data_IF_487751706436
#
_entry.id   IF_487751706436
#
_cell.length_a   1.000
_cell.length_b   1.000
_cell.length_c   1.000
_cell.angle_alpha   90.00
_cell.angle_beta   90.00
_cell.angle_gamma   90.00
#
_symmetry.space_group_name_H-M   'P 1'
#
loop_
_entity.id
_entity.type
_entity.pdbx_description
1 polymer ?
#
# COMPACT_ATOMS: atom_id res chain seq x y z
N UNK A 1 18.31 7.21 3.58
CA UNK A 1 19.12 7.70 2.85
C UNK A 1 18.58 7.95 1.98
N UNK A 2 18.17 9.31 1.85
CA UNK A 2 17.21 10.39 1.16
C UNK A 2 16.79 9.73 -0.51
N UNK A 3 17.91 9.82 -1.14
CA UNK A 3 18.57 9.36 -2.56
C UNK A 3 17.44 8.63 -3.09
N UNK A 4 17.44 7.21 -2.39
CA UNK A 4 16.93 6.46 -2.86
C UNK A 4 15.27 6.55 -3.02
N UNK A 5 14.55 6.92 -1.90
CA UNK A 5 13.04 7.04 -2.01
C UNK A 5 12.79 8.53 -2.95
N UNK A 6 13.31 8.96 -3.36
CA UNK A 6 13.16 9.97 -4.13
C UNK A 6 12.64 9.20 -5.41
N UNK A 7 14.07 8.48 -5.57
CA UNK A 7 13.66 7.90 -6.98
C UNK A 7 12.67 6.83 -7.08
N UNK A 8 12.35 6.23 -6.60
CA UNK A 8 10.79 5.24 -6.26
C UNK A 8 9.75 6.05 -6.55
N UNK A 9 9.55 7.46 -6.23
CA UNK A 9 8.24 7.76 -6.53
C UNK A 9 8.51 8.06 -8.01
N UNK A 10 9.67 8.82 -9.11
CA UNK A 10 9.94 8.86 -10.44
C UNK A 10 9.49 7.47 -10.87
N UNK A 11 9.75 6.23 -10.36
CA UNK A 11 9.50 5.09 -10.84
C UNK A 11 7.59 5.07 -11.30
N UNK A 12 7.26 5.28 -9.69
CA UNK A 12 5.94 4.89 -9.35
C UNK A 12 5.20 5.72 -10.65
N UNK A 13 5.38 6.94 -11.09
CA UNK A 13 4.98 7.60 -11.49
C UNK A 13 4.76 6.83 -13.31
N UNK A 14 6.56 6.69 -13.46
CA UNK A 14 6.66 6.10 -14.96
C UNK A 14 5.93 4.61 -15.20
N UNK A 15 5.69 3.93 -14.58
CA UNK A 15 4.89 2.49 -14.36
C UNK A 15 3.50 2.86 -14.11
N UNK A 16 3.06 3.57 -13.74
CA UNK A 16 1.42 4.46 -13.89
C UNK A 16 1.25 4.74 -14.94
N UNK A 17 2.32 5.65 -15.54
CA UNK A 17 1.77 6.25 -16.86
C UNK A 17 2.22 5.00 -17.95
N UNK A 18 2.94 3.50 -18.16
CA UNK A 18 3.07 2.65 -18.91
C UNK A 18 1.73 1.96 -18.66
N UNK A 19 1.17 1.85 -17.25
CA UNK A 19 0.04 1.02 -17.25
C UNK A 19 -0.86 0.86 -17.94
N UNK A 20 -1.59 2.57 -18.08
CA UNK A 20 -2.40 3.45 -19.19
C UNK A 20 -2.28 3.17 -20.43
N UNK A 21 -0.72 3.10 -20.58
CA UNK A 21 -0.79 3.37 -21.73
C UNK A 21 -0.97 1.81 -22.68
N UNK A 22 -0.46 0.94 -21.76
CA UNK A 22 -1.00 -0.89 -22.39
C UNK A 22 -2.06 -1.45 -21.77
N UNK A 23 -2.86 -1.05 -21.13
CA UNK A 23 -4.49 -1.02 -19.96
C UNK A 23 -4.00 -2.07 -19.59
N UNK A 24 -3.03 -2.03 -18.92
CA UNK A 24 -2.66 -2.99 -17.48
C UNK A 24 -3.45 -2.65 -16.82
N UNK A 25 -3.36 -3.90 -15.62
CA UNK A 25 -3.40 -3.08 -14.34
C UNK A 25 -2.31 -2.59 -13.47
N UNK A 26 -2.27 -1.35 -12.46
CA UNK A 26 -1.23 -1.05 -11.99
C UNK A 26 -1.31 -1.93 -10.65
N UNK A 27 0.01 -2.22 -9.96
CA UNK A 27 0.25 -2.37 -8.83
C UNK A 27 1.35 -1.91 -8.05
N UNK A 28 0.96 -1.59 -6.63
CA UNK A 28 -0.05 -2.06 -5.41
C UNK A 28 -0.89 -0.87 -6.10
N UNK A 29 -2.12 -1.22 -6.18
CA UNK A 29 -3.55 -0.70 -6.17
C UNK A 29 -4.36 -0.35 -5.90
N UNK A 30 -5.92 0.22 -5.20
CA UNK A 30 -6.78 0.73 -4.47
C UNK A 30 -6.60 -0.71 -3.43
N UNK A 31 -7.19 -1.50 -3.93
CA UNK A 31 -7.54 -2.85 -3.23
C UNK A 31 -6.42 -3.23 -1.96
N UNK A 32 -5.24 -3.42 -2.19
CA UNK A 32 -3.56 -3.36 -1.72
C UNK A 32 -3.79 -2.41 -0.80
N UNK A 33 -4.28 -0.91 -0.86
CA UNK A 33 -4.07 0.42 0.12
C UNK A 33 -5.44 -0.27 1.03
N UNK A 34 -6.78 -0.36 0.49
CA UNK A 34 -7.35 -0.97 1.28
C UNK A 34 -7.04 -2.08 2.58
N UNK A 35 -6.34 -2.78 1.79
CA UNK A 35 -5.66 -4.02 3.10
C UNK A 35 -4.90 -3.79 3.56
N UNK A 36 -3.56 -2.30 3.69
CA UNK A 36 -3.06 -2.23 4.38
C UNK A 36 -3.79 -1.05 5.59
N UNK A 37 -5.06 -0.08 4.94
CA UNK A 37 -5.41 0.25 6.40
C UNK A 37 -6.50 -0.63 7.43
N UNK A 38 -7.16 -1.75 6.63
CA UNK A 38 -7.28 -2.79 7.23
C UNK A 38 -6.50 -3.16 8.38
N UNK A 39 -5.51 -3.38 8.20
CA UNK A 39 -4.01 -4.00 9.31
C UNK A 39 -3.69 -2.99 10.12
N UNK A 40 -3.59 -1.36 9.62
CA UNK A 40 -3.31 -0.28 10.54
C UNK A 40 -4.49 -0.04 11.30
N UNK A 41 -5.51 -0.48 10.86
CA UNK A 41 -6.88 -0.08 12.22
C UNK A 41 -7.05 -1.52 13.04
N UNK A 42 -6.81 -2.73 12.69
CA UNK A 42 -6.06 -3.54 13.37
C UNK A 42 -5.24 -4.04 14.40
N UNK A 43 -3.76 -2.86 13.91
CA UNK A 43 -2.96 -2.79 15.08
C UNK A 43 -3.44 -1.48 15.71
N UNK A 44 -3.93 -0.59 15.39
CA UNK A 44 -4.35 0.46 16.49
C UNK A 44 -5.28 -0.26 17.65
N UNK A 45 -6.33 -0.85 17.34
CA UNK A 45 -7.42 -1.71 18.34
C UNK A 45 -6.67 -2.37 18.78
N UNK A 46 -5.51 -3.34 18.80
CA UNK A 46 -4.77 -4.12 19.63
C UNK A 46 -4.07 -3.46 20.33
N UNK A 47 -3.15 -2.32 20.08
CA UNK A 47 -2.71 -1.65 20.95
C UNK A 47 -3.13 -0.60 22.25
N UNK A 48 -4.67 -0.50 21.66
CA UNK A 48 -5.73 -0.27 22.75
C UNK A 48 -6.16 -1.39 23.80
N UNK A 49 -6.14 -2.37 23.30
CA UNK A 49 -6.91 -3.57 24.18
C UNK A 49 -5.75 -4.56 24.83
N UNK A 50 -4.66 -4.67 24.50
CA UNK A 50 -3.54 -5.30 24.60
C UNK A 50 -3.85 -6.57 24.06
N UNK A 51 -4.96 -6.77 23.15
CA UNK A 51 -5.57 -7.91 22.67
C UNK A 51 -4.99 -8.60 21.43
N UNK A 52 -4.89 -9.99 21.10
CA UNK A 52 -4.38 -10.15 19.58
C UNK A 52 -5.71 -9.36 18.53
N UNK A 53 -5.87 -9.10 17.87
CA UNK A 53 -7.15 -8.52 16.72
C UNK A 53 -6.42 -10.07 15.24
N UNK A 54 -7.48 -10.73 14.64
CA UNK A 54 -7.39 -10.64 13.45
C UNK A 54 -8.01 -10.24 12.10
N UNK A 55 -7.14 -9.68 11.21
CA UNK A 55 -7.55 -9.34 9.82
C UNK A 55 -7.75 -10.87 9.39
N UNK A 56 -9.25 -10.17 8.55
CA UNK A 56 -9.61 -11.25 7.27
C UNK A 56 -8.93 -10.69 5.72
N UNK A 57 -8.85 -11.74 5.36
CA UNK A 57 -7.97 -12.13 4.07
C UNK A 57 -8.61 -12.02 3.55
#
# INVERSE_FOLDING_TARGET
>A
HIIGYEHEFHHAVVDFMKAIENGTPIAPNFYDGLKEVEVLAAGAKSAETGQRVSVEN
#
